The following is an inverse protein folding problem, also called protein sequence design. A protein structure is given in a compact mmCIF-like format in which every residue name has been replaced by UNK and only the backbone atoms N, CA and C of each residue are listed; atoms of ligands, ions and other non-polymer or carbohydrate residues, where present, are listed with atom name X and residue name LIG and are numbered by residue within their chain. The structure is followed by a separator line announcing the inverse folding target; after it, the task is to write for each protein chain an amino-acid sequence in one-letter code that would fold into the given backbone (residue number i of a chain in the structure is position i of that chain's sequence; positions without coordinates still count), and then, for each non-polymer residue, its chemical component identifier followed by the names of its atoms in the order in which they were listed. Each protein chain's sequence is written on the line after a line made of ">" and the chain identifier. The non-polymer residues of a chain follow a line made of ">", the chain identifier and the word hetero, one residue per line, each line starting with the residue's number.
data_IF_003440151563
#
_entry.id   IF_003440151563
#
_cell.length_a   1.000
_cell.length_b   1.000
_cell.length_c   1.000
_cell.angle_alpha   90.00
_cell.angle_beta   90.00
_cell.angle_gamma   90.00
#
_symmetry.space_group_name_H-M   'P 1'
#
loop_
_entity.id
_entity.type
_entity.pdbx_description
1 polymer ?
#
# COMPACT_ATOMS: atom_id res chain seq x y z
N UNK A 1 -16.85 9.29 6.50
CA UNK A 1 -16.47 9.51 5.26
C UNK A 1 -14.96 8.86 4.78
N UNK A 2 -14.53 7.45 3.92
CA UNK A 2 -13.92 6.98 3.71
C UNK A 2 -12.81 6.71 4.37
N UNK A 3 -12.95 5.35 5.47
CA UNK A 3 -11.51 5.05 5.69
C UNK A 3 -11.24 4.27 4.79
N UNK A 4 -10.59 4.43 3.70
CA UNK A 4 -9.85 3.42 2.76
C UNK A 4 -8.52 2.18 3.29
N UNK A 5 -8.25 1.47 3.26
CA UNK A 5 -7.41 0.13 3.90
C UNK A 5 -5.66 1.23 4.03
N UNK A 6 -5.19 1.36 5.22
CA UNK A 6 -3.76 1.76 5.34
C UNK A 6 -2.99 -0.01 5.90
N UNK A 7 -2.02 0.16 5.16
CA UNK A 7 -1.60 -1.24 5.51
C UNK A 7 -0.43 -0.90 6.30
N UNK A 8 0.29 -1.47 7.33
CA UNK A 8 1.04 -1.09 8.11
C UNK A 8 1.92 -2.71 8.22
N UNK A 9 3.47 -2.54 7.96
CA UNK A 9 4.27 -3.76 8.49
C UNK A 9 4.77 -2.87 9.68
N UNK A 10 5.25 -4.14 10.59
CA UNK A 10 4.87 -4.14 12.37
C UNK A 10 6.59 -5.32 11.98
N UNK A 11 8.33 -4.72 12.82
CA UNK A 11 8.90 -5.95 12.77
C UNK A 11 9.47 -5.73 14.77
N UNK A 12 9.64 -6.87 15.36
CA UNK A 12 9.35 -7.16 16.58
C UNK A 12 8.45 -6.63 17.16
N UNK A 13 8.65 -6.03 18.23
CA UNK A 13 7.31 -5.32 19.49
C UNK A 13 6.68 -4.11 18.91
N UNK A 14 7.21 -3.22 18.29
CA UNK A 14 6.15 -1.86 17.65
C UNK A 14 6.82 -1.31 16.96
N UNK A 15 7.71 -1.82 16.06
CA UNK A 15 9.02 -1.04 14.76
C UNK A 15 8.48 -0.94 13.75
N UNK A 16 7.61 0.27 13.05
CA UNK A 16 6.80 0.26 12.52
C UNK A 16 7.87 0.20 11.17
N UNK A 17 7.80 -0.52 10.49
CA UNK A 17 9.43 -0.57 8.98
C UNK A 17 8.42 -0.26 7.94
N UNK A 18 7.25 -0.12 6.90
CA UNK A 18 6.47 0.09 6.38
C UNK A 18 4.81 0.49 6.39
N UNK A 19 4.41 1.13 5.64
CA UNK A 19 3.11 1.60 5.58
C UNK A 19 2.56 1.90 3.96
N UNK A 20 1.86 1.52 3.61
CA UNK A 20 1.07 1.71 2.40
C UNK A 20 -0.36 2.17 2.27
N UNK A 21 -1.04 3.54 1.33
CA UNK A 21 -2.05 4.11 1.59
C UNK A 21 -2.82 3.87 0.16
N UNK A 22 -4.54 3.65 0.47
CA UNK A 22 -5.20 4.02 -0.81
C UNK A 22 -5.95 4.58 -0.26
N UNK A 23 -6.58 5.27 -1.28
CA UNK A 23 -8.40 6.02 -1.57
C UNK A 23 -8.78 5.22 -2.82
N UNK A 24 -10.20 5.29 -2.56
CA UNK A 24 -11.30 5.07 -3.51
C UNK A 24 -12.57 5.33 -3.61
N UNK A 25 -12.92 5.26 -4.41
CA UNK A 25 -14.86 6.07 -4.81
C UNK A 25 -15.49 5.21 -4.19
N UNK A 26 -15.21 3.77 -4.17
CA UNK A 26 -16.16 2.83 -3.37
C UNK A 26 -16.79 2.10 -4.15
N UNK A 27 -16.61 2.36 -5.49
CA UNK A 27 -17.53 1.90 -6.71
C UNK A 27 -16.46 0.73 -7.28
N UNK A 28 -15.75 1.41 -8.35
CA UNK A 28 -14.41 0.82 -9.11
C UNK A 28 -13.36 1.48 -9.31
N UNK A 29 -13.10 2.71 -8.67
CA UNK A 29 -11.79 2.94 -8.74
C UNK A 29 -10.67 3.13 -7.23
N UNK A 30 -9.57 2.93 -7.43
CA UNK A 30 -8.63 3.12 -6.32
C UNK A 30 -7.05 3.56 -6.29
N UNK A 31 -6.68 4.63 -5.79
CA UNK A 31 -5.20 5.19 -6.49
C UNK A 31 -4.37 4.71 -4.83
N UNK A 32 -3.44 4.16 -4.94
CA UNK A 32 -2.45 3.83 -4.02
C UNK A 32 -1.65 4.95 -4.19
N UNK A 33 -1.44 5.96 -3.15
CA UNK A 33 -0.58 7.25 -2.95
C UNK A 33 0.89 6.41 -2.53
N UNK A 34 1.01 6.55 -1.06
CA UNK A 34 1.81 6.40 -0.62
C UNK A 34 2.58 4.94 -0.26
N UNK A 35 3.43 4.27 -0.37
CA UNK A 35 4.00 3.18 -0.57
C UNK A 35 5.65 3.56 0.29
N UNK A 36 6.15 3.53 1.53
CA UNK A 36 7.37 3.70 2.30
C UNK A 36 7.56 2.53 2.84
N UNK A 37 8.86 2.43 2.96
CA UNK A 37 9.60 1.52 3.69
C UNK A 37 10.82 1.84 4.40
N UNK A 38 11.27 1.82 5.11
CA UNK A 38 12.36 1.86 6.36
C UNK A 38 13.61 2.03 5.32
N UNK A 39 14.40 2.80 5.09
CA UNK A 39 15.34 2.62 4.52
C UNK A 39 16.39 1.51 4.85
N UNK A 40 17.11 0.97 6.14
CA UNK A 40 17.44 -0.54 6.85
C UNK A 40 17.15 -1.52 6.29
N UNK A 41 15.64 -1.53 5.75
CA UNK A 41 14.39 -2.30 5.33
C UNK A 41 14.34 -2.61 4.27
N UNK A 42 15.02 -1.72 3.22
CA UNK A 42 14.23 -2.03 1.94
C UNK A 42 15.82 -2.91 1.34
N UNK A 43 15.61 -2.99 -0.22
CA UNK A 43 16.27 -4.26 -1.02
C UNK A 43 15.75 -5.49 -0.28
N UNK A 44 14.50 -6.15 0.50
CA UNK A 44 14.13 -7.13 0.75
C UNK A 44 12.82 -7.46 0.08
N UNK A 45 11.89 -7.01 -0.53
CA UNK A 45 10.74 -6.97 -0.91
C UNK A 45 9.68 -6.72 -0.46
N UNK A 46 9.56 -5.85 0.51
CA UNK A 46 8.42 -5.55 1.36
C UNK A 46 7.71 -4.19 1.06
N UNK A 47 8.68 -3.50 0.03
CA UNK A 47 7.24 -2.53 -0.74
C UNK A 47 6.47 -3.37 -2.02
N UNK A 48 7.13 -4.54 -2.49
CA UNK A 48 5.87 -5.36 -3.27
C UNK A 48 5.12 -6.28 -2.30
N UNK A 49 5.54 -6.25 -0.92
CA UNK A 49 4.95 -7.07 0.02
C UNK A 49 3.49 -6.08 0.51
N UNK A 50 3.96 -5.13 0.41
CA UNK A 50 3.01 -3.58 0.46
C UNK A 50 1.88 -4.05 -0.28
N UNK A 51 2.03 -3.29 -1.92
CA UNK A 51 1.43 -2.88 -2.84
C UNK A 51 0.26 -4.27 -3.17
N UNK A 52 0.60 -5.47 -2.97
CA UNK A 52 0.20 -7.31 -3.07
C UNK A 52 -0.81 -6.92 -2.09
N UNK A 53 -0.50 -6.66 -0.69
CA UNK A 53 -1.63 -7.03 0.03
C UNK A 53 -2.49 -5.90 0.14
N UNK A 54 -2.46 -4.76 -0.56
CA UNK A 54 -3.34 -3.39 -1.13
C UNK A 54 -4.02 -3.54 -2.09
N UNK A 55 -3.02 -4.57 -3.29
CA UNK A 55 -4.43 -5.18 -4.10
C UNK A 55 -5.06 -5.77 -3.47
N UNK A 56 -4.84 -7.25 -3.28
CA UNK A 56 -5.89 -7.77 -2.36
C UNK A 56 -6.73 -7.57 -1.60
N UNK A 57 -6.37 -6.23 -0.81
CA UNK A 57 -7.42 -5.20 0.05
C UNK A 57 -8.59 -4.96 -0.61
N UNK A 58 -7.79 -4.26 -1.49
CA UNK A 58 -9.15 -3.48 -2.83
C UNK A 58 -10.02 -4.64 -3.60
N UNK A 59 -9.49 -5.53 -4.08
CA UNK A 59 -10.01 -6.60 -4.91
C UNK A 59 -11.21 -7.07 -3.70
N UNK A 60 -10.56 -7.54 -2.52
CA UNK A 60 -11.89 -7.87 -1.95
C UNK A 60 -13.06 -7.32 -1.78
N UNK A 61 -12.46 -5.97 -2.16
CA UNK A 61 -13.86 -4.60 -1.76
C UNK A 61 -14.99 -4.40 -3.40
N UNK A 62 -14.75 -5.61 -4.40
CA UNK A 62 -14.50 -5.74 -5.43
C UNK A 62 -14.16 -4.25 -6.63
N UNK A 63 -13.13 -3.82 -5.81
CA UNK A 63 -12.50 -2.41 -6.42
C UNK A 63 -11.43 -3.29 -8.03
N UNK A 64 -11.45 -3.45 -8.85
CA UNK A 64 -10.98 -3.79 -9.79
C UNK A 64 -9.46 -2.77 -10.61
N UNK A 65 -10.32 -1.22 -10.42
CA UNK A 65 -9.32 -0.41 -11.44
C UNK A 65 -8.42 0.09 -10.09
N UNK A 66 -7.03 -0.32 -9.99
CA UNK A 66 -6.46 -0.04 -9.27
C UNK A 66 -4.86 0.83 -9.68
N UNK A 67 -4.64 2.17 -9.59
CA UNK A 67 -3.40 2.96 -10.24
C UNK A 67 -2.81 3.37 -9.03
N UNK A 68 -1.28 3.19 -9.58
CA UNK A 68 -0.19 3.63 -8.62
C UNK A 68 0.49 4.72 -9.84
N UNK A 69 1.23 5.90 -9.01
CA UNK A 69 2.27 6.27 -9.88
C UNK A 69 3.48 6.47 -8.71
N UNK A 70 4.62 6.61 -10.22
CA UNK A 70 5.76 6.62 -9.51
C UNK A 70 6.59 7.51 -10.15
N UNK A 71 7.34 8.54 -9.97
CA UNK A 71 8.59 9.11 -10.71
C UNK A 71 9.43 8.50 -11.12
N UNK A 72 10.45 8.16 -12.24
CA UNK A 72 11.27 7.58 -12.90
C UNK A 72 12.33 7.96 -12.13
N UNK A 73 12.57 8.90 -11.27
CA UNK A 73 13.60 9.17 -10.70
C UNK A 73 14.22 7.91 -9.53
N UNK A 74 14.94 6.74 -9.64
CA UNK A 74 15.12 6.05 -8.81
C UNK A 74 17.04 6.06 -8.99
#
# INVERSE_FOLDING_TARGET
>A
GACDPLIVILHGKVELIGVARATSDHAFNATIWDVLVDPHYQGQGLGKALVEQMIRALLRRDIGNITLFADGKG
#
